data_IF_273278955200
#
_entry.id   IF_273278955200
#
_cell.length_a   1.000
_cell.length_b   1.000
_cell.length_c   1.000
_cell.angle_alpha   90.00
_cell.angle_beta   90.00
_cell.angle_gamma   90.00
#
_symmetry.space_group_name_H-M   'P 1'
#
loop_
_entity.id
_entity.type
_entity.pdbx_description
1 polymer ?
#
# COMPACT_ATOMS: atom_id res chain seq x y z
N UNK A 1 15.85 -15.39 -7.33
CA UNK A 1 15.54 -13.95 -7.64
C UNK A 1 16.90 -12.96 -6.39
N UNK A 2 17.30 -13.78 -5.56
CA UNK A 2 18.24 -13.50 -4.27
C UNK A 2 18.93 -14.90 -4.45
N UNK A 3 20.23 -14.65 -4.16
CA UNK A 3 21.06 -15.64 -2.81
C UNK A 3 20.93 -15.99 -1.34
N UNK A 4 20.66 -14.87 -0.78
CA UNK A 4 20.61 -14.97 0.67
C UNK A 4 19.50 -14.41 0.77
N UNK A 5 18.83 -14.38 2.30
CA UNK A 5 17.51 -13.67 2.87
C UNK A 5 17.39 -13.89 4.37
N UNK A 6 17.44 -12.70 4.72
CA UNK A 6 17.42 -12.30 6.65
C UNK A 6 16.51 -11.89 6.69
N UNK A 7 15.90 -12.72 7.52
CA UNK A 7 15.23 -12.31 8.37
C UNK A 7 15.46 -11.53 9.59
N UNK A 8 15.32 -10.03 9.79
CA UNK A 8 15.90 -9.57 10.92
C UNK A 8 14.94 -9.49 12.43
N UNK A 9 15.84 -9.10 13.33
CA UNK A 9 15.76 -9.30 14.66
C UNK A 9 15.28 -8.03 15.13
N UNK A 10 16.13 -7.10 14.98
CA UNK A 10 16.54 -5.46 15.37
C UNK A 10 17.15 -4.58 14.11
N UNK A 11 17.22 -3.45 14.63
CA UNK A 11 17.28 -2.57 13.38
C UNK A 11 19.34 -2.72 13.18
N UNK A 12 19.81 -2.69 14.83
CA UNK A 12 21.45 -3.50 14.71
C UNK A 12 21.93 -4.19 13.57
N UNK A 13 21.34 -5.20 13.85
CA UNK A 13 21.27 -6.57 12.94
C UNK A 13 21.68 -5.66 11.17
N UNK A 14 20.19 -5.26 10.91
CA UNK A 14 20.21 -4.53 9.71
C UNK A 14 20.93 -3.57 9.12
N UNK A 15 21.57 -2.60 9.93
CA UNK A 15 22.61 -1.82 9.81
C UNK A 15 24.04 -2.45 9.52
N UNK A 16 24.58 -3.69 10.33
CA UNK A 16 25.50 -4.68 10.32
C UNK A 16 25.50 -5.41 8.87
N UNK A 17 24.46 -6.04 8.37
CA UNK A 17 24.52 -6.46 7.21
C UNK A 17 24.16 -5.56 6.12
N UNK A 18 23.85 -4.70 6.14
CA UNK A 18 24.42 -3.56 4.97
C UNK A 18 25.30 -3.27 4.82
N UNK A 19 26.42 -2.46 5.83
CA UNK A 19 27.66 -2.28 6.02
C UNK A 19 28.59 -3.60 5.33
N UNK A 20 28.55 -4.76 5.60
CA UNK A 20 28.78 -5.71 5.46
C UNK A 20 28.70 -5.98 3.67
N UNK A 21 27.39 -6.06 4.13
CA UNK A 21 27.55 -6.66 1.90
C UNK A 21 27.43 -5.70 1.13
N UNK A 22 27.08 -4.17 1.81
CA UNK A 22 27.28 -3.17 0.77
C UNK A 22 26.27 -3.04 -0.06
N UNK A 23 26.28 -2.88 -1.51
CA UNK A 23 25.22 -2.56 -2.47
C UNK A 23 25.05 -3.40 -2.75
N UNK A 24 25.18 -5.01 -2.39
CA UNK A 24 24.69 -6.45 -3.15
C UNK A 24 23.61 -6.78 -1.96
N UNK A 25 23.52 -6.06 -0.70
CA UNK A 25 21.66 -5.95 0.04
C UNK A 25 20.75 -4.79 0.41
N UNK A 26 19.94 -5.49 0.29
CA UNK A 26 18.90 -4.75 -0.14
C UNK A 26 17.92 -4.73 1.40
N UNK A 27 17.26 -4.05 1.97
CA UNK A 27 16.07 -3.65 2.77
C UNK A 27 14.66 -4.29 1.84
N UNK A 28 14.03 -5.07 2.98
CA UNK A 28 12.26 -5.60 2.32
C UNK A 28 11.29 -5.41 2.78
N UNK A 29 10.59 -4.65 3.24
CA UNK A 29 9.60 -4.48 3.47
C UNK A 29 8.23 -4.98 3.49
N UNK A 30 7.20 -4.47 2.76
CA UNK A 30 5.85 -4.75 1.84
C UNK A 30 6.54 -6.04 0.72
N UNK A 31 7.46 -5.35 -0.30
CA UNK A 31 8.34 -6.68 -1.00
C UNK A 31 7.19 -6.19 -2.57
N UNK A 32 6.26 -5.47 -2.33
CA UNK A 32 5.05 -5.15 -3.38
C UNK A 32 5.85 -4.69 -4.85
N UNK A 33 6.67 -3.72 -4.39
CA UNK A 33 7.73 -3.45 -6.06
C UNK A 33 8.96 -3.77 -5.93
N UNK A 34 9.61 -4.33 -4.65
CA UNK A 34 11.13 -4.63 -4.95
C UNK A 34 10.87 -6.44 -5.61
N UNK A 35 10.28 -6.94 -5.52
CA UNK A 35 10.20 -8.46 -5.91
C UNK A 35 9.76 -8.28 -7.16
N UNK A 36 8.75 -7.98 -7.29
CA UNK A 36 8.75 -7.76 -8.98
C UNK A 36 9.40 -7.10 -9.96
N UNK A 37 10.37 -5.81 -9.46
CA UNK A 37 11.30 -5.27 -9.91
C UNK A 37 12.54 -6.28 -10.47
N UNK A 38 12.81 -6.92 -9.12
CA UNK A 38 14.18 -8.42 -9.24
C UNK A 38 13.86 -9.63 -10.04
N UNK A 39 12.45 -10.07 -10.11
CA UNK A 39 11.60 -10.42 -11.44
C UNK A 39 11.96 -10.02 -12.62
N UNK A 40 12.14 -9.02 -13.01
CA UNK A 40 11.91 -8.67 -14.36
C UNK A 40 13.67 -7.98 -14.63
N UNK A 41 14.57 -8.42 -13.55
CA UNK A 41 15.81 -8.52 -13.15
C UNK A 41 16.59 -7.01 -13.27
N UNK A 42 15.90 -6.36 -12.99
CA UNK A 42 16.13 -4.91 -12.21
C UNK A 42 16.89 -5.21 -10.72
N UNK A 43 17.62 -4.45 -10.89
CA UNK A 43 19.35 -4.68 -9.45
C UNK A 43 19.73 -5.98 -9.64
N UNK A 44 20.50 -5.59 -10.49
CA UNK A 44 21.23 -7.23 -10.94
C UNK A 44 22.58 -7.44 -9.77
N UNK A 45 23.08 -6.58 -9.38
CA UNK A 45 23.53 -6.78 -8.20
C UNK A 45 22.99 -6.80 -7.10
N UNK A 46 22.06 -7.05 -6.65
CA UNK A 46 21.22 -7.39 -5.17
C UNK A 46 21.36 -8.64 -5.51
N UNK A 47 22.01 -9.13 -4.41
CA UNK A 47 22.12 -10.50 -4.24
C UNK A 47 21.44 -11.45 -2.83
N UNK A 48 21.68 -10.36 -1.46
CA UNK A 48 20.76 -10.28 -0.33
C UNK A 48 19.56 -9.76 -0.40
N UNK A 49 18.90 -9.65 0.55
CA UNK A 49 17.29 -9.08 1.33
C UNK A 49 17.36 -9.27 2.73
N UNK A 50 17.08 -7.88 3.65
CA UNK A 50 17.66 -8.24 4.84
C UNK A 50 15.80 -8.06 5.12
N UNK A 51 14.97 -8.68 5.68
CA UNK A 51 13.39 -8.19 5.85
C UNK A 51 13.33 -8.13 7.02
N UNK A 52 12.51 -7.12 7.54
CA UNK A 52 12.39 -5.91 8.85
C UNK A 52 10.94 -6.33 9.26
N UNK A 53 10.08 -6.49 8.42
CA UNK A 53 8.68 -7.13 8.84
C UNK A 53 8.48 -7.91 10.13
N UNK A 54 9.33 -8.80 10.94
CA UNK A 54 10.01 -9.62 12.26
C UNK A 54 10.58 -8.63 13.62
N UNK A 55 10.84 -7.30 13.04
CA UNK A 55 11.36 -6.85 13.96
C UNK A 55 10.40 -6.34 14.81
N UNK A 56 10.33 -6.58 15.93
CA UNK A 56 9.36 -5.55 17.35
C UNK A 56 9.41 -4.49 17.08
N UNK A 57 8.20 -3.79 16.92
CA UNK A 57 7.73 -2.24 17.30
C UNK A 57 8.02 -1.49 15.96
N UNK A 58 8.37 -1.58 14.80
CA UNK A 58 8.85 -1.00 13.62
C UNK A 58 7.19 -0.32 12.79
N UNK A 59 6.40 -0.79 13.41
CA UNK A 59 4.80 -0.34 12.46
C UNK A 59 4.40 0.89 13.28
N UNK A 60 4.77 1.42 13.98
CA UNK A 60 4.23 2.47 15.44
C UNK A 60 3.55 4.14 14.20
N UNK A 61 2.36 4.36 14.68
CA UNK A 61 2.37 5.52 14.36
C UNK A 61 1.99 6.20 15.75
N UNK A 62 2.97 7.09 15.89
CA UNK A 62 2.92 8.16 17.74
C UNK A 62 2.68 9.39 17.31
N UNK A 63 2.17 10.04 18.25
CA UNK A 63 2.07 11.33 18.41
C UNK A 63 2.93 11.61 19.15
N UNK A 64 3.85 12.38 19.17
CA UNK A 64 4.98 13.38 20.32
C UNK A 64 5.04 14.82 19.88
N UNK A 65 5.05 15.36 20.66
CA UNK A 65 5.11 16.93 20.79
C UNK A 65 3.74 17.13 20.09
N UNK A 66 4.46 18.18 18.76
CA UNK A 66 3.63 18.79 17.49
C UNK A 66 3.46 17.72 16.42
N UNK A 67 4.57 16.74 16.45
CA UNK A 67 4.63 15.55 15.31
C UNK A 67 4.09 14.65 15.26
N UNK A 68 4.20 13.74 14.04
CA UNK A 68 3.40 12.36 14.03
C UNK A 68 4.55 11.60 13.26
N UNK A 69 5.10 10.70 13.94
CA UNK A 69 5.86 9.86 13.40
C UNK A 69 5.28 8.20 13.23
N UNK A 70 5.33 7.70 11.89
CA UNK A 70 5.57 6.45 11.31
C UNK A 70 6.56 5.82 11.00
N UNK A 71 6.35 4.67 11.67
CA UNK A 71 7.62 3.27 11.77
C UNK A 71 8.36 2.60 10.23
N UNK A 72 8.72 2.31 9.87
CA UNK A 72 9.23 1.53 8.48
C UNK A 72 8.12 -0.11 8.24
N UNK A 73 7.61 -0.26 9.01
CA UNK A 73 6.56 -1.20 8.46
C UNK A 73 5.18 -0.78 9.02
N UNK A 74 5.32 0.11 8.84
CA UNK A 74 3.53 1.06 8.98
C UNK A 74 3.02 0.89 7.61
N UNK A 75 2.09 -0.38 7.08
CA UNK A 75 1.25 -0.24 5.86
C UNK A 75 0.33 0.45 5.76
N UNK A 76 0.08 0.78 4.46
CA UNK A 76 -1.25 1.58 3.89
C UNK A 76 -2.67 1.35 4.53
N UNK A 77 -2.96 -0.02 4.91
CA UNK A 77 -4.52 -0.06 5.62
C UNK A 77 -3.95 0.23 7.14
N UNK A 78 -3.09 0.29 8.08
CA UNK A 78 -2.89 0.39 9.41
C UNK A 78 -3.04 2.30 9.00
N UNK A 79 -2.49 3.03 8.27
CA UNK A 79 -3.17 4.68 8.13
C UNK A 79 -4.50 4.81 8.10
N UNK A 80 -5.78 3.58 8.02
CA UNK A 80 -6.39 3.94 7.42
C UNK A 80 -7.78 3.64 8.71
N UNK A 81 -6.97 3.41 9.46
CA UNK A 81 -8.08 3.20 11.15
C UNK A 81 -7.12 3.96 12.46
N UNK A 82 -5.87 3.87 11.49
CA UNK A 82 -5.08 4.82 12.45
C UNK A 82 -5.51 6.59 13.21
N UNK A 83 -6.41 6.32 14.76
CA UNK A 83 -6.45 7.99 15.27
C UNK A 83 -5.58 8.89 15.01
N UNK A 84 -3.99 9.01 15.20
CA UNK A 84 -3.52 9.95 15.05
C UNK A 84 -4.03 10.80 13.88
N UNK A 85 -3.75 9.83 12.51
CA UNK A 85 -3.97 10.41 11.74
C UNK A 85 -5.29 10.92 10.76
N UNK A 86 -6.16 10.14 11.39
CA UNK A 86 -7.44 10.41 11.06
C UNK A 86 -7.80 11.82 11.37
N UNK A 87 -7.07 12.12 12.64
CA UNK A 87 -7.37 13.22 12.97
C UNK A 87 -6.49 14.63 12.58
N UNK A 88 -5.55 14.38 12.09
CA UNK A 88 -3.83 15.36 11.62
C UNK A 88 -3.15 15.09 10.44
N UNK A 89 -3.91 13.98 9.84
CA UNK A 89 -3.18 14.08 8.42
C UNK A 89 -3.86 13.37 7.59
N UNK A 90 -5.41 13.76 7.63
CA UNK A 90 -6.97 12.77 6.45
C UNK A 90 -6.19 12.74 5.75
N UNK A 91 -5.84 13.92 4.70
CA UNK A 91 -4.89 13.98 3.13
C UNK A 91 -4.36 12.54 2.80
N UNK A 92 -3.14 12.21 4.19
CA UNK A 92 -2.33 11.48 4.17
C UNK A 92 -3.33 9.32 4.24
N UNK A 93 -4.08 9.87 4.99
CA UNK A 93 -4.83 8.76 4.81
C UNK A 93 -6.06 8.27 3.86
N UNK A 94 -6.39 9.51 2.93
CA UNK A 94 -6.98 9.31 1.63
C UNK A 94 -6.31 8.95 0.65
N UNK A 95 -5.18 9.23 0.64
CA UNK A 95 -3.71 9.05 -0.21
C UNK A 95 -3.94 7.37 0.44
N UNK A 96 -3.60 6.70 1.48
CA UNK A 96 -3.17 5.46 1.50
C UNK A 96 -3.97 4.66 1.36
N UNK A 97 -5.16 5.11 1.53
CA UNK A 97 -6.73 4.38 1.26
C UNK A 97 -6.83 4.21 -0.65
N UNK A 98 -5.85 4.60 -1.30
CA UNK A 98 -6.25 5.08 -2.73
C UNK A 98 -4.92 4.23 -3.37
N UNK A 99 -4.55 3.41 -2.59
CA UNK A 99 -2.91 2.53 -2.80
C UNK A 99 -3.44 1.16 -3.16
N UNK A 100 -3.46 0.50 -4.51
CA UNK A 100 -3.90 -0.61 -4.94
C UNK A 100 -5.03 -1.12 -4.51
N UNK A 101 -5.63 -2.50 -3.93
CA UNK A 101 -6.33 -3.30 -3.11
C UNK A 101 -6.23 -3.33 -2.06
N UNK A 102 -6.89 -3.80 -0.73
CA UNK A 102 -6.87 -4.15 0.23
C UNK A 102 -5.46 -5.08 0.26
N UNK A 103 -5.74 -6.03 -0.01
CA UNK A 103 -4.45 -6.92 -0.14
C UNK A 103 -2.94 -6.50 -0.26
N UNK A 104 -2.86 -5.26 -1.51
CA UNK A 104 -1.50 -4.33 -1.26
C UNK A 104 -1.27 -4.01 -0.20
N UNK A 105 -2.41 -2.84 0.03
CA UNK A 105 -2.33 -2.14 1.29
C UNK A 105 -2.14 -3.04 2.76
N UNK A 106 -2.19 -4.37 2.69
CA UNK A 106 -1.60 -5.37 3.92
C UNK A 106 -0.19 -5.45 4.08
N UNK A 107 0.46 -5.22 3.46
CA UNK A 107 1.91 -5.84 3.06
C UNK A 107 2.65 -4.34 2.73
N UNK A 108 1.79 -3.31 1.53
CA UNK A 108 2.51 -2.61 1.10
C UNK A 108 2.80 -1.06 2.00
N UNK A 109 3.82 -0.80 2.38
CA UNK A 109 4.32 0.54 3.41
C UNK A 109 4.67 1.52 2.97
N UNK A 110 4.00 2.87 4.08
CA UNK A 110 4.41 4.18 3.42
C UNK A 110 5.82 4.42 3.26
N UNK A 111 7.01 3.72 4.05
CA UNK A 111 8.27 4.03 4.05
C UNK A 111 8.83 3.24 2.70
N UNK A 112 8.24 2.09 2.58
CA UNK A 112 8.27 1.60 1.22
C UNK A 112 8.51 1.88 -0.52
N UNK A 113 6.94 2.65 -0.03
CA UNK A 113 6.79 3.33 -1.09
C UNK A 113 7.38 4.76 -0.98
N UNK A 114 8.15 5.25 -0.26
CA UNK A 114 8.43 6.57 -0.41
C UNK A 114 10.24 6.28 -0.67
N UNK A 115 10.97 4.97 0.02
CA UNK A 115 12.37 4.26 -0.73
C UNK A 115 11.87 4.25 -2.80
N UNK A 116 10.70 3.19 -2.99
CA UNK A 116 10.46 3.50 -4.45
C UNK A 116 10.54 4.87 -5.48
N UNK A 117 10.23 5.72 -4.70
CA UNK A 117 10.45 7.31 -5.40
C UNK A 117 9.90 6.91 -6.68
N UNK A 118 8.77 6.18 -7.02
CA UNK A 118 7.87 6.58 -8.37
C UNK A 118 7.28 7.77 -8.18
N UNK A 119 6.99 8.97 -9.28
CA UNK A 119 6.28 9.91 -9.49
C UNK A 119 4.99 9.68 -9.40
N UNK A 120 4.48 8.29 -9.54
CA UNK A 120 3.17 8.23 -9.14
C UNK A 120 2.62 7.69 -7.62
N UNK A 121 3.41 7.55 -7.20
CA UNK A 121 3.24 7.19 -5.63
C UNK A 121 2.32 8.22 -4.62
N UNK A 122 1.02 8.04 -4.11
CA UNK A 122 -0.06 9.22 -4.14
C UNK A 122 0.55 9.59 -2.68
N UNK A 123 0.92 8.68 -2.04
CA UNK A 123 1.41 9.34 -0.08
C UNK A 123 2.68 10.04 0.00
N UNK A 124 3.60 10.05 -1.24
CA UNK A 124 4.36 11.43 -1.22
C UNK A 124 3.89 12.96 -1.17
N UNK A 125 2.98 12.96 -1.89
CA UNK A 125 1.92 13.71 -2.28
C UNK A 125 1.68 14.83 -1.14
N UNK A 126 0.57 14.19 -0.28
CA UNK A 126 0.41 14.20 1.42
C UNK A 126 1.40 14.59 2.27
N UNK A 127 2.57 13.41 2.06
CA UNK A 127 3.69 13.55 3.04
C UNK A 127 4.58 14.83 2.61
N UNK A 128 4.85 15.61 1.26
CA UNK A 128 5.30 16.77 1.18
C UNK A 128 4.71 17.79 1.36
N UNK A 129 3.25 18.31 1.37
CA UNK A 129 2.36 18.83 1.74
C UNK A 129 2.46 19.29 2.78
N UNK A 130 2.77 18.51 3.99
CA UNK A 130 2.45 18.18 5.46
C UNK A 130 4.08 18.44 5.76
N UNK A 131 4.77 18.94 5.25
CA UNK A 131 6.50 18.92 5.32
C UNK A 131 7.12 18.20 6.26
N UNK A 132 7.06 16.83 5.72
CA UNK A 132 7.70 15.56 5.90
C UNK A 132 8.68 15.84 6.34
N UNK A 133 9.76 15.01 7.25
CA UNK A 133 11.29 14.40 6.74
C UNK A 133 11.20 12.81 6.92
N UNK A 134 12.41 12.44 6.95
CA UNK A 134 12.56 11.00 7.02
C UNK A 134 13.68 10.95 7.56
N UNK A 135 14.12 10.13 9.03
CA UNK A 135 15.37 9.96 9.53
C UNK A 135 16.40 8.67 9.28
N UNK A 136 17.09 8.78 8.85
CA UNK A 136 18.00 7.67 8.62
C UNK A 136 18.95 7.71 9.25
N UNK A 137 19.47 6.38 9.94
CA UNK A 137 20.50 6.07 10.41
C UNK A 137 21.51 4.68 9.58
N UNK A 138 22.88 5.13 9.68
CA UNK A 138 23.61 3.70 9.67
C UNK A 138 24.11 3.59 11.03
N UNK A 139 25.60 2.87 11.11
CA UNK A 139 26.02 2.17 12.09
C UNK A 139 26.07 3.46 13.32
N UNK A 140 27.28 4.22 12.46
CA UNK A 140 27.97 5.26 12.48
C UNK A 140 26.91 6.54 12.56
N UNK A 141 25.97 6.75 11.77
CA UNK A 141 25.58 8.26 12.34
C UNK A 141 24.00 8.02 11.79
N UNK A 142 23.29 9.09 12.15
CA UNK A 142 22.24 8.92 12.07
C UNK A 142 21.72 10.31 11.61
N UNK A 143 20.76 11.09 10.58
CA UNK A 143 20.56 12.26 10.07
C UNK A 143 19.20 12.06 9.66
N UNK A 144 18.61 13.62 9.50
CA UNK A 144 17.57 14.14 9.27
C UNK A 144 17.42 14.71 7.99
N UNK A 145 16.53 14.17 6.61
CA UNK A 145 15.92 14.68 5.79
C UNK A 145 15.19 15.20 5.42
N UNK A 146 14.46 16.11 4.61
CA UNK A 146 13.51 17.01 4.49
C UNK A 146 12.87 16.07 3.22
N UNK A 147 11.61 16.03 2.94
CA UNK A 147 11.41 14.71 2.20
C UNK A 147 11.41 15.45 0.81
N UNK A 148 11.24 16.50 0.57
CA UNK A 148 11.61 17.40 -0.56
C UNK A 148 12.79 17.14 -1.36
N UNK A 149 14.21 17.37 -0.13
CA UNK A 149 15.43 17.15 -0.37
C UNK A 149 15.83 15.62 -0.69
N UNK A 150 15.40 14.64 0.13
CA UNK A 150 15.32 13.35 -0.26
C UNK A 150 15.17 12.59 -1.78
N UNK A 151 14.57 13.47 -2.76
CA UNK A 151 14.36 12.64 -4.04
C UNK A 151 15.26 13.80 -4.64
N UNK A 152 16.04 12.83 -5.66
CA UNK A 152 16.59 14.11 -6.56
C UNK A 152 16.54 13.24 -8.08
N UNK A 153 14.94 12.97 -8.02
CA UNK A 153 14.87 12.31 -9.99
C UNK A 153 13.83 11.23 -9.64
N UNK A 154 13.53 10.69 -11.05
CA UNK A 154 12.62 9.03 -10.86
C UNK A 154 13.66 8.33 -10.14
N UNK A 155 13.18 7.84 -9.23
CA UNK A 155 13.64 6.40 -8.97
C UNK A 155 15.05 6.61 -8.18
N UNK A 156 15.52 8.09 -7.62
CA UNK A 156 16.76 8.49 -6.85
C UNK A 156 16.12 9.34 -6.19
N UNK A 157 16.98 8.73 -5.09
CA UNK A 157 16.98 9.38 -3.26
C UNK A 157 18.24 9.34 -2.68
N UNK A 158 18.52 10.02 -1.97
CA UNK A 158 19.66 10.68 -0.76
C UNK A 158 19.33 9.50 -0.20
N UNK A 159 19.34 8.42 0.22
CA UNK A 159 20.05 7.19 0.70
C UNK A 159 21.32 6.23 0.67
N UNK A 160 22.41 6.05 1.05
CA UNK A 160 23.43 5.23 1.28
C UNK A 160 23.12 3.38 1.43
N UNK A 161 24.00 3.12 0.57
CA UNK A 161 23.94 1.86 0.60
C UNK A 161 23.81 0.87 1.90
N UNK A 162 24.56 1.46 2.91
CA UNK A 162 24.46 0.95 4.41
C UNK A 162 23.31 1.86 5.18
N UNK A 163 22.40 2.63 4.78
CA UNK A 163 21.65 3.41 5.68
C UNK A 163 20.27 2.69 5.42
N UNK A 164 19.65 2.78 6.59
CA UNK A 164 18.25 2.44 6.78
C UNK A 164 17.13 3.89 7.05
N UNK A 165 16.24 4.13 6.10
CA UNK A 165 15.13 4.90 7.01
C UNK A 165 14.25 3.87 7.88
N UNK A 166 14.70 4.80 9.73
CA UNK A 166 13.65 4.00 10.36
C UNK A 166 12.59 4.94 10.81
N UNK A 167 12.07 6.59 10.09
CA UNK A 167 10.97 6.90 10.40
C UNK A 167 10.70 8.04 9.51
N UNK A 168 9.25 8.37 9.31
CA UNK A 168 8.64 9.64 8.04
C UNK A 168 7.81 10.48 9.40
N UNK A 169 8.26 11.62 9.56
CA UNK A 169 7.92 12.31 10.47
C UNK A 169 7.24 13.87 9.60
N UNK A 170 6.44 14.30 10.19
CA UNK A 170 5.80 15.39 10.27
C UNK A 170 4.65 16.48 11.37
N UNK A 171 4.14 17.53 11.04
CA UNK A 171 3.76 18.01 11.75
C UNK A 171 2.09 18.09 12.09
N UNK A 172 1.52 17.99 12.75
CA UNK A 172 0.13 17.79 13.26
C UNK A 172 -0.69 19.07 12.08
N UNK A 173 -1.64 18.54 11.32
CA UNK A 173 -2.58 19.99 10.75
C UNK A 173 -3.47 20.29 12.31
N UNK A 174 -3.18 21.52 12.13
CA UNK A 174 -3.73 22.22 12.83
C UNK A 174 -5.37 22.91 12.64
N UNK A 175 -6.17 23.17 13.71
CA UNK A 175 -7.54 23.03 13.85
C UNK A 175 -8.50 23.94 12.31
N UNK A 176 -7.38 24.97 12.47
CA UNK A 176 -7.72 26.00 11.21
C UNK A 176 -6.94 26.14 10.20
N UNK A 177 -6.26 24.18 9.57
CA UNK A 177 -6.19 23.74 8.80
C UNK A 177 -7.26 22.93 7.94
N UNK A 178 -6.92 23.20 6.64
CA UNK A 178 -8.25 21.97 5.95
C UNK A 178 -7.35 21.55 4.48
N UNK A 179 -7.76 20.28 4.60
CA UNK A 179 -6.53 19.07 3.83
C UNK A 179 -7.36 18.38 2.66
N UNK A 180 -7.03 18.54 1.41
CA UNK A 180 -7.75 17.04 0.48
C UNK A 180 -6.73 17.17 -0.47
N UNK A 181 -6.71 14.91 -0.84
CA UNK A 181 -5.88 15.09 -1.92
C UNK A 181 -6.91 13.95 -2.65
N UNK A 182 -6.50 15.23 -3.98
CA UNK A 182 -7.85 14.26 -5.06
C UNK A 182 -6.68 13.39 -6.50
N UNK A 183 -7.28 11.95 -6.44
CA UNK A 183 -6.57 11.44 -7.58
C UNK A 183 -7.48 10.88 -8.88
N UNK A 184 -6.57 10.99 -9.88
CA UNK A 184 -7.44 10.73 -10.99
C UNK A 184 -6.75 9.32 -11.81
N UNK A 185 -7.58 8.63 -11.83
CA UNK A 185 -6.92 6.74 -12.70
C UNK A 185 -8.05 6.37 -13.79
N UNK A 186 -7.26 5.70 -14.21
CA UNK A 186 -8.38 5.10 -15.58
C UNK A 186 -9.60 3.81 -14.79
N UNK A 187 -9.38 3.23 -13.89
CA UNK A 187 -10.60 2.66 -13.41
C UNK A 187 -11.15 2.64 -11.76
N UNK A 188 -12.23 2.42 -11.83
CA UNK A 188 -12.80 2.83 -10.24
C UNK A 188 -11.79 2.17 -9.11
N UNK A 189 -11.04 1.31 -9.17
CA UNK A 189 -9.98 1.07 -7.98
C UNK A 189 -8.66 0.38 -8.51
N UNK A 190 -8.22 0.02 -8.01
CA UNK A 190 -6.24 -0.60 -8.06
C UNK A 190 -5.87 0.05 -8.93
N UNK A 191 -5.92 1.41 -9.68
CA UNK A 191 -5.02 1.97 -10.83
C UNK A 191 -4.12 2.83 -10.11
N UNK A 192 -2.53 3.14 -10.94
CA UNK A 192 -1.60 3.84 -10.63
C UNK A 192 -2.50 5.27 -11.30
N UNK A 193 -1.56 6.44 -10.38
CA UNK A 193 -2.15 7.62 -10.69
C UNK A 193 -2.16 7.88 -12.17
N UNK A 194 -2.77 8.90 -12.87
CA UNK A 194 -2.22 9.39 -14.41
C UNK A 194 -2.06 10.61 -13.48
N UNK A 195 -2.77 11.80 -12.50
CA UNK A 195 -2.26 12.34 -11.82
C UNK A 195 -2.92 12.43 -10.60
N UNK A 196 -2.32 13.13 -9.33
CA UNK A 196 -2.80 13.61 -8.25
C UNK A 196 -2.61 14.96 -7.73
N UNK A 197 -3.39 15.90 -6.94
CA UNK A 197 -3.11 16.74 -6.44
C UNK A 197 -3.29 16.79 -4.58
N UNK A 198 -2.48 17.06 -3.69
CA UNK A 198 -2.81 17.61 -2.25
C UNK A 198 -3.14 19.17 -2.23
N UNK A 199 -3.84 19.57 -1.83
CA UNK A 199 -4.21 21.00 -1.21
C UNK A 199 -4.17 20.80 0.30
N UNK A 200 -3.41 22.11 1.12
CA UNK A 200 -3.86 22.49 1.87
C UNK A 200 -3.44 23.47 2.35
N UNK A 201 -4.91 23.98 3.32
CA UNK A 201 -5.07 25.81 3.41
C UNK A 201 -5.02 26.16 4.48
N UNK A 202 -4.36 26.91 5.25
CA UNK A 202 -4.35 27.57 6.84
C UNK A 202 -5.40 29.10 6.58
N UNK A 203 -6.76 28.85 7.39
CA UNK A 203 -6.85 30.19 8.05
C UNK A 203 -6.97 30.89 8.87
N UNK A 204 -7.01 32.44 8.30
CA UNK A 204 -7.20 33.49 9.57
C UNK A 204 -8.28 33.34 10.35
N UNK A 205 -8.74 34.11 11.47
CA UNK A 205 -10.22 34.17 12.12
C UNK A 205 -10.97 34.84 11.08
N UNK A 206 -11.00 35.75 10.12
CA UNK A 206 -11.59 36.16 9.18
C UNK A 206 -12.26 35.47 8.06
N UNK A 207 -11.76 34.06 7.79
CA UNK A 207 -11.41 32.94 7.07
C UNK A 207 -10.45 33.27 5.43
N UNK A 208 -9.69 34.17 5.81
CA UNK A 208 -9.05 34.16 4.95
C UNK A 208 -7.69 33.49 4.77
N UNK A 209 -7.32 33.02 3.79
CA UNK A 209 -5.90 31.43 3.94
C UNK A 209 -4.76 32.97 4.14
N UNK A 210 -4.07 32.22 4.76
CA UNK A 210 -2.69 33.06 5.34
C UNK A 210 -1.42 31.81 4.69
N UNK A 211 -1.77 30.28 4.72
CA UNK A 211 -1.05 29.81 4.18
C UNK A 211 -1.72 28.54 2.79
N UNK A 212 -1.08 28.23 2.08
CA UNK A 212 -1.55 27.57 0.96
C UNK A 212 -0.14 26.65 0.33
N UNK A 213 -0.59 25.48 0.88
CA UNK A 213 0.09 24.59 0.40
C UNK A 213 -0.63 23.26 -0.88
N UNK A 214 -0.03 23.38 -1.94
CA UNK A 214 -0.25 22.21 -2.88
C UNK A 214 0.67 21.39 -4.28
N UNK A 215 0.75 20.35 -3.98
CA UNK A 215 1.47 19.40 -4.67
C UNK A 215 0.86 19.03 -5.34
N UNK A 216 1.46 18.06 -6.73
CA UNK A 216 1.08 17.73 -7.87
C UNK A 216 2.18 16.78 -8.07
N UNK A 217 1.53 15.46 -8.45
CA UNK A 217 1.84 14.03 -8.54
C UNK A 217 1.43 14.12 -10.22
N UNK A 218 2.62 12.41 -10.18
CA UNK A 218 3.01 12.29 -11.31
C UNK A 218 2.51 13.46 -12.93
N UNK A 219 2.95 14.53 -12.08
CA UNK A 219 3.54 15.63 -13.75
C UNK A 219 4.56 16.53 -13.27
N UNK A 220 5.55 15.59 -13.40
CA UNK A 220 6.96 15.77 -12.89
C UNK A 220 7.35 14.76 -13.08
N UNK A 221 9.02 14.68 -12.84
CA UNK A 221 9.82 13.42 -12.27
C UNK A 221 9.94 13.40 -10.96
N UNK A 222 9.57 13.98 -10.20
CA UNK A 222 9.25 14.24 -8.85
C UNK A 222 7.88 14.78 -8.34
N UNK A 223 7.35 14.46 -7.15
CA UNK A 223 6.56 15.57 -6.61
C UNK A 223 6.83 16.48 -6.21
N UNK A 224 5.74 18.10 -7.28
CA UNK A 224 6.32 19.44 -7.29
C UNK A 224 5.39 20.45 -6.50
N UNK A 225 5.58 21.36 -6.06
CA UNK A 225 4.57 22.47 -5.37
C UNK A 225 3.74 23.12 -6.54
N UNK A 226 2.91 23.50 -7.20
CA UNK A 226 2.17 24.47 -7.42
C UNK A 226 2.52 26.00 -6.85
N UNK A 227 3.43 26.65 -6.55
CA UNK A 227 3.94 27.54 -5.81
C UNK A 227 3.01 28.45 -6.54
N UNK A 228 2.90 28.75 -7.72
CA UNK A 228 2.04 29.92 -8.74
C UNK A 228 0.49 30.18 -8.15
N UNK A 229 -0.03 28.99 -7.73
CA UNK A 229 -1.59 29.23 -7.27
C UNK A 229 -1.25 29.27 -5.73
N UNK A 230 -0.53 28.84 -5.34
CA UNK A 230 0.07 28.66 -3.61
C UNK A 230 0.27 30.39 -3.13
N UNK A 231 0.62 31.26 -4.29
CA UNK A 231 0.65 32.62 -4.06
C UNK A 231 -0.06 33.23 -4.05
N UNK A 232 -1.12 32.78 -5.20
CA UNK A 232 -2.24 33.58 -5.35
C UNK A 232 -3.26 33.98 -4.80
N UNK A 233 -3.37 32.74 -3.65
CA UNK A 233 -4.61 32.28 -2.85
C UNK A 233 -4.26 32.82 -1.46
N UNK A 234 -2.96 32.72 -1.41
CA UNK A 234 -2.39 34.01 0.01
C UNK A 234 -2.88 35.13 0.11
N UNK A 235 -3.82 35.77 1.30
CA UNK A 235 -4.56 36.69 1.67
C UNK A 235 -5.75 36.96 1.09
N UNK A 236 -6.38 35.43 0.35
CA UNK A 236 -7.74 35.86 -0.09
C UNK A 236 -9.05 35.20 0.32
N UNK A 237 -9.97 34.92 0.05
CA UNK A 237 -10.95 33.99 0.79
C UNK A 237 -11.48 33.27 -0.48
N UNK A 238 -11.61 31.99 -0.01
CA UNK A 238 -11.88 30.73 -1.07
C UNK A 238 -13.30 30.76 -1.29
N UNK A 239 -13.44 31.07 -2.74
CA UNK A 239 -14.87 31.36 -3.61
C UNK A 239 -14.40 30.83 -4.74
N UNK A 240 -15.69 30.61 -5.46
CA UNK A 240 -15.51 29.81 -6.76
C UNK A 240 -14.62 30.47 -7.71
N UNK A 241 -14.69 31.89 -7.98
CA UNK A 241 -13.96 32.84 -8.85
C UNK A 241 -12.80 32.18 -8.38
N UNK A 242 -12.09 32.44 -7.26
CA UNK A 242 -10.30 32.17 -6.62
C UNK A 242 -10.12 31.19 -7.03
N UNK A 243 -10.84 30.11 -6.71
CA UNK A 243 -10.48 28.43 -7.17
C UNK A 243 -10.41 28.56 -8.42
N UNK A 244 -11.11 28.68 -9.18
CA UNK A 244 -10.96 28.76 -10.82
C UNK A 244 -9.97 29.30 -11.39
N UNK A 245 -9.35 30.08 -10.71
CA UNK A 245 -7.69 31.30 -11.02
C UNK A 245 -6.87 30.24 -10.53
N UNK A 246 -6.85 30.25 -9.40
CA UNK A 246 -5.71 29.65 -8.33
C UNK A 246 -5.64 28.39 -9.30
N UNK A 247 -6.64 27.81 -9.95
CA UNK A 247 -6.35 26.10 -10.62
C UNK A 247 -5.58 26.39 -11.66
N UNK A 248 -6.13 27.14 -12.25
CA UNK A 248 -5.40 27.44 -14.20
C UNK A 248 -4.05 27.96 -13.69
N UNK A 249 -3.99 28.77 -12.49
CA UNK A 249 -2.33 29.13 -12.32
C UNK A 249 -1.58 28.02 -11.97
N UNK A 250 -2.25 26.66 -11.46
CA UNK A 250 -1.31 25.72 -10.64
C UNK A 250 -0.35 24.86 -12.11
N UNK A 251 -1.47 24.99 -13.08
CA UNK A 251 -0.96 24.52 -14.70
C UNK A 251 0.67 24.22 -14.94
N UNK A 252 1.16 25.69 -14.31
CA UNK A 252 2.38 26.58 -14.78
C UNK A 252 3.47 25.87 -14.15
N UNK A 253 2.93 24.78 -13.03
CA UNK A 253 3.85 23.89 -11.90
C UNK A 253 4.46 22.98 -12.42
N UNK A 254 3.33 21.90 -13.24
CA UNK A 254 3.12 21.11 -14.02
C UNK A 254 4.59 20.76 -15.43
N UNK A 255 4.91 19.19 -15.37
CA UNK A 255 5.99 19.49 -16.40
C UNK A 255 6.11 17.80 -16.34
N UNK A 256 4.78 17.86 -17.07
CA UNK A 256 4.31 16.22 -17.36
C UNK A 256 4.85 15.88 -18.47
N UNK A 257 5.31 13.90 -18.76
CA UNK A 257 5.40 13.09 -19.84
C UNK A 257 4.56 12.93 -20.57
N UNK A 258 4.58 12.02 -21.52
CA UNK A 258 3.65 11.16 -22.37
C UNK A 258 3.98 9.49 -21.67
N UNK A 259 3.26 8.49 -21.73
CA UNK A 259 3.60 7.28 -21.00
C UNK A 259 2.23 6.71 -21.92
N UNK A 260 2.39 5.55 -21.34
CA UNK A 260 1.09 4.53 -21.43
C UNK A 260 -0.18 4.60 -21.13
N UNK A 261 -0.02 5.35 -19.88
CA UNK A 261 -1.08 5.83 -19.04
C UNK A 261 -2.15 6.94 -19.75
N UNK A 262 -1.17 8.45 -19.67
CA UNK A 262 -1.65 8.93 -20.62
C UNK A 262 -0.92 9.85 -21.56
N UNK A 263 -1.55 10.93 -22.13
CA UNK A 263 -0.30 11.88 -23.00
C UNK A 263 0.08 13.04 -22.16
N UNK A 264 0.79 14.12 -22.67
CA UNK A 264 1.38 14.78 -21.80
C UNK A 264 0.33 15.75 -21.59
N UNK A 265 -0.26 15.93 -22.60
CA UNK A 265 -1.21 17.43 -22.87
C UNK A 265 -2.76 16.59 -22.11
N UNK A 266 -3.10 15.70 -21.86
CA UNK A 266 -3.86 15.27 -20.76
C UNK A 266 -3.45 15.72 -19.52
N UNK A 267 -2.26 14.87 -19.24
CA UNK A 267 -2.01 15.12 -17.80
C UNK A 267 -1.75 16.85 -17.65
N UNK A 268 -1.45 16.98 -18.36
CA UNK A 268 -1.11 18.76 -18.40
C UNK A 268 -2.61 19.84 -18.24
N UNK A 269 -3.87 19.00 -18.88
CA UNK A 269 -5.17 19.33 -18.67
C UNK A 269 -5.82 18.71 -16.99
N UNK A 270 -5.24 17.94 -16.78
CA UNK A 270 -5.96 17.30 -15.47
C UNK A 270 -5.25 17.69 -14.13
N UNK A 271 -4.29 18.53 -14.07
CA UNK A 271 -3.41 19.37 -13.12
C UNK A 271 -4.63 20.63 -12.33
N UNK A 272 -5.42 21.49 -13.23
CA UNK A 272 -6.46 22.40 -12.97
C UNK A 272 -7.50 21.42 -12.64
N UNK A 273 -7.92 20.45 -13.09
CA UNK A 273 -9.05 19.93 -12.76
C UNK A 273 -8.85 19.36 -11.67
N UNK A 274 -7.97 18.86 -11.19
CA UNK A 274 -7.49 18.01 -9.69
C UNK A 274 -7.49 18.85 -8.59
N UNK A 275 -6.64 20.35 -9.05
CA UNK A 275 -6.78 21.61 -8.25
C UNK A 275 -7.93 22.15 -8.06
N UNK A 276 -9.21 21.99 -8.80
CA UNK A 276 -10.22 23.02 -9.09
C UNK A 276 -10.91 21.93 -7.83
N UNK A 277 -10.72 20.25 -8.20
CA UNK A 277 -11.71 19.88 -6.97
C UNK A 277 -10.78 19.74 -5.68
N UNK A 278 -10.51 19.56 -5.58
CA UNK A 278 -9.50 19.33 -4.14
C UNK A 278 -9.92 21.06 -3.44
N UNK A 279 -9.42 21.73 -3.58
CA UNK A 279 -9.75 23.62 -3.28
C UNK A 279 -11.63 23.58 -3.17
N UNK A 280 -12.08 22.98 -4.03
CA UNK A 280 -14.10 23.10 -3.76
C UNK A 280 -13.99 21.59 -2.56
N UNK A 281 -13.71 20.69 -2.64
CA UNK A 281 -13.69 20.28 -1.29
C UNK A 281 -13.28 20.96 -0.02
N UNK A 282 -12.34 21.48 0.00
CA UNK A 282 -12.26 22.24 1.05
C UNK A 282 -13.22 23.32 1.30
N UNK A 283 -13.59 23.89 0.18
CA UNK A 283 -14.75 25.11 0.61
C UNK A 283 -15.96 24.55 1.04
N UNK A 284 -16.39 23.57 0.21
CA UNK A 284 -17.83 23.17 0.63
C UNK A 284 -18.13 22.08 1.87
N UNK A 285 -16.50 21.84 2.19
CA UNK A 285 -16.19 21.18 3.71
C UNK A 285 -16.51 19.59 3.58
N UNK A 286 -16.61 18.91 2.41
CA UNK A 286 -16.36 17.14 1.80
C UNK A 286 -15.06 17.17 1.92
N UNK A 287 -13.51 17.89 2.04
CA UNK A 287 -12.73 17.80 2.91
C UNK A 287 -12.59 17.26 3.94
N UNK A 288 -13.73 16.94 4.61
CA UNK A 288 -13.42 15.93 6.23
C UNK A 288 -14.44 14.89 6.05
N UNK A 289 -15.12 14.44 4.86
CA UNK A 289 -15.49 13.73 4.95
C UNK A 289 -14.63 12.15 4.27
N UNK A 290 -14.61 10.89 5.41
CA UNK A 290 -14.08 10.11 5.31
C UNK A 290 -14.94 8.63 5.76
N UNK A 291 -14.85 7.55 5.32
CA UNK A 291 -15.75 6.09 5.74
C UNK A 291 -14.72 6.12 7.02
N UNK A 292 -15.63 6.06 8.36
CA UNK A 292 -14.79 5.55 9.14
C UNK A 292 -14.61 4.13 9.67
N UNK A 293 -15.43 3.16 8.74
CA UNK A 293 -15.22 1.52 8.64
C UNK A 293 -14.75 0.99 7.36
N UNK A 294 -13.72 1.90 7.16
CA UNK A 294 -12.91 1.14 5.66
C UNK A 294 -12.94 -0.41 5.97
N UNK A 295 -12.90 -0.88 4.23
CA UNK A 295 -12.48 -2.17 4.04
C UNK A 295 -11.26 -2.39 4.07
N UNK A 296 -10.27 -3.53 5.05
CA UNK A 296 -9.29 -3.68 5.10
C UNK A 296 -8.54 -5.09 5.24
N UNK A 297 -9.75 -6.09 5.07
CA UNK A 297 -9.86 -7.39 4.78
C UNK A 297 -9.23 -8.14 5.75
N UNK A 298 -9.18 -7.72 6.93
CA UNK A 298 -8.14 -8.37 8.18
C UNK A 298 -9.06 -8.84 9.00
N UNK A 299 -10.23 -9.42 8.44
CA UNK A 299 -11.12 -10.62 9.03
C UNK A 299 -11.22 -9.85 10.64
N UNK A 300 -11.14 -11.04 11.33
CA UNK A 300 -11.36 -11.03 12.98
C UNK A 300 -10.34 -10.68 13.86
N UNK A 301 -8.91 -10.59 13.26
CA UNK A 301 -7.74 -10.50 13.58
C UNK A 301 -7.29 -8.96 13.04
N UNK A 302 -6.32 -8.57 14.17
CA UNK A 302 -5.20 -7.12 13.91
C UNK A 302 -3.55 -7.44 14.23
N UNK A 303 -3.74 -8.30 14.77
CA UNK A 303 -2.10 -8.25 14.63
C UNK A 303 -1.58 -9.41 13.93
N UNK A 304 -0.64 -9.84 13.09
CA UNK A 304 -0.49 -10.81 12.24
C UNK A 304 1.11 -11.10 12.28
N UNK A 305 1.90 -10.83 12.83
CA UNK A 305 3.46 -11.01 12.65
C UNK A 305 3.88 -11.25 14.07
N UNK A 306 4.46 -12.38 14.30
CA UNK A 306 5.55 -12.17 15.44
C UNK A 306 6.52 -11.93 15.12
N UNK A 307 7.56 -11.42 16.07
CA UNK A 307 9.02 -10.48 16.04
C UNK A 307 9.90 -12.14 16.06
N UNK A 308 11.01 -11.90 15.42
CA UNK A 308 11.88 -13.26 15.61
C UNK A 308 12.83 -12.55 16.59
N UNK A 309 13.81 -13.48 17.60
CA UNK A 309 14.22 -13.40 18.62
C UNK A 309 15.74 -13.35 18.44
N UNK A 310 15.86 -13.87 17.16
CA UNK A 310 17.74 -14.32 16.31
C UNK A 310 17.35 -13.48 14.71
N UNK A 311 18.38 -12.95 14.12
CA UNK A 311 18.27 -12.67 12.99
C UNK A 311 18.65 -13.95 12.33
N UNK A 312 18.02 -14.57 10.84
CA UNK A 312 17.73 -15.66 10.64
C UNK A 312 18.38 -15.32 9.13
N UNK A 313 19.22 -16.25 8.69
CA UNK A 313 19.65 -16.27 7.19
C UNK A 313 19.25 -17.03 6.46
N UNK A 314 18.62 -17.58 5.40
CA UNK A 314 17.66 -18.08 4.52
C UNK A 314 18.53 -18.66 3.60
N UNK A 315 19.43 -19.48 3.18
CA UNK A 315 19.43 -19.82 1.88
C UNK A 315 19.44 -21.06 1.54
N UNK A 316 19.95 -21.98 0.33
CA UNK A 316 20.21 -23.71 -0.03
C UNK A 316 20.49 -24.18 1.09
N UNK A 317 20.91 -24.13 2.39
CA UNK A 317 21.37 -24.83 3.15
C UNK A 317 20.25 -25.10 4.40
N UNK A 318 19.53 -24.11 4.85
CA UNK A 318 18.28 -23.70 5.36
C UNK A 318 16.95 -23.97 5.24
N UNK A 319 16.12 -25.14 5.98
CA UNK A 319 15.46 -25.30 5.45
C UNK A 319 13.84 -24.55 5.98
N UNK A 320 12.60 -23.86 5.10
CA UNK A 320 11.35 -23.25 5.75
C UNK A 320 11.21 -24.55 5.94
N UNK A 321 10.20 -23.83 7.49
CA UNK A 321 9.61 -24.98 8.19
C UNK A 321 8.26 -23.89 8.73
N UNK A 322 7.45 -24.87 8.31
CA UNK A 322 6.23 -23.55 7.70
C UNK A 322 5.04 -24.62 8.03
N UNK A 323 3.57 -24.33 8.75
CA UNK A 323 2.47 -24.61 8.73
C UNK A 323 1.19 -24.17 7.48
N UNK A 324 0.97 -25.20 6.84
CA UNK A 324 0.02 -24.97 5.48
C UNK A 324 -1.48 -25.69 5.68
N UNK A 325 -2.49 -25.67 6.07
CA UNK A 325 -3.92 -25.62 6.36
C UNK A 325 -3.28 -26.81 7.71
N UNK A 326 -2.95 -26.08 8.73
CA UNK A 326 -2.73 -27.14 9.53
C UNK A 326 -1.84 -28.06 9.46
N UNK A 327 -0.89 -28.36 8.33
CA UNK A 327 -0.03 -29.78 8.73
C UNK A 327 1.31 -28.75 8.73
N UNK A 328 2.15 -29.49 8.97
CA UNK A 328 3.94 -29.20 9.16
C UNK A 328 4.15 -29.65 7.53
N UNK A 329 5.23 -28.85 6.91
CA UNK A 329 6.10 -28.91 6.00
C UNK A 329 7.33 -28.25 6.18
N UNK A 330 8.17 -28.88 5.79
CA UNK A 330 9.52 -28.54 5.69
C UNK A 330 9.89 -28.42 4.50
N UNK A 331 10.79 -27.51 3.78
CA UNK A 331 10.88 -27.20 2.45
C UNK A 331 12.48 -26.89 1.88
N UNK A 332 13.06 -27.97 1.56
CA UNK A 332 14.44 -27.10 1.66
C UNK A 332 15.04 -26.79 0.26
N UNK A 333 14.16 -26.76 -0.50
CA UNK A 333 14.41 -25.92 -2.00
C UNK A 333 13.39 -24.56 -2.13
N UNK A 334 13.81 -23.20 -3.01
CA UNK A 334 12.89 -22.63 -3.53
C UNK A 334 12.77 -21.25 -2.52
N UNK A 335 14.21 -21.00 -1.68
CA UNK A 335 14.29 -19.59 -0.66
C UNK A 335 14.78 -18.78 -1.70
N UNK A 336 14.46 -19.16 -2.93
CA UNK A 336 14.98 -17.91 -3.91
C UNK A 336 13.45 -17.48 -4.68
N UNK A 337 12.45 -18.11 -4.41
CA UNK A 337 11.39 -17.90 -5.09
C UNK A 337 10.15 -17.25 -4.36
N UNK A 338 9.05 -17.07 -4.92
CA UNK A 338 7.77 -16.49 -3.93
C UNK A 338 7.39 -17.77 -3.59
N UNK A 339 6.20 -17.27 -2.32
CA UNK A 339 5.36 -17.78 -1.35
C UNK A 339 4.37 -19.13 -2.97
N UNK A 340 3.91 -18.23 -3.48
CA UNK A 340 3.10 -18.84 -4.85
C UNK A 340 4.19 -20.22 -5.32
N UNK A 341 5.30 -19.86 -5.39
CA UNK A 341 5.84 -21.41 -6.01
C UNK A 341 6.40 -21.91 -4.90
N UNK A 342 6.49 -21.67 -3.49
CA UNK A 342 6.64 -22.65 -2.78
C UNK A 342 5.77 -23.66 -2.36
N UNK A 343 4.49 -23.11 -2.45
CA UNK A 343 3.14 -24.20 -1.87
C UNK A 343 2.80 -24.29 -3.12
N UNK A 344 2.73 -24.22 -4.60
CA UNK A 344 2.13 -24.71 -5.90
C UNK A 344 3.00 -26.02 -6.35
N UNK A 345 4.84 -25.86 -5.61
CA UNK A 345 5.76 -26.53 -6.49
C UNK A 345 6.32 -27.23 -5.56
N UNK A 346 6.57 -26.82 -4.23
CA UNK A 346 7.25 -27.87 -3.12
C UNK A 346 6.08 -28.36 -2.32
N UNK A 347 5.33 -27.65 -2.05
CA UNK A 347 3.81 -28.03 -1.16
C UNK A 347 2.62 -28.72 -1.83
N UNK A 348 2.63 -28.71 -3.50
CA UNK A 348 2.03 -29.47 -4.32
C UNK A 348 0.56 -28.91 -4.05
N UNK A 349 0.19 -28.04 -3.57
CA UNK A 349 -1.17 -27.32 -3.09
C UNK A 349 -1.41 -25.84 -4.54
N UNK A 350 -2.12 -26.97 -5.33
CA UNK A 350 -1.84 -26.22 -6.92
C UNK A 350 -3.58 -25.23 -6.71
N UNK A 351 -4.08 -25.01 -6.04
CA UNK A 351 -5.50 -24.73 -6.11
C UNK A 351 -5.24 -22.58 -6.09
N UNK A 352 -4.18 -22.45 -5.47
CA UNK A 352 -3.77 -20.79 -5.55
C UNK A 352 -3.32 -20.88 -6.62
N UNK A 353 -4.04 -19.52 -7.86
CA UNK A 353 -3.35 -19.74 -9.10
C UNK A 353 -2.65 -18.69 -9.48
N UNK A 354 -1.29 -18.65 -10.31
CA UNK A 354 -0.65 -17.87 -10.69
C UNK A 354 -1.13 -16.83 -12.02
N UNK A 355 -1.95 -15.64 -11.87
CA UNK A 355 -2.31 -15.16 -13.27
C UNK A 355 -1.52 -14.65 -13.91
N UNK A 356 -1.62 -12.99 -13.24
CA UNK A 356 -0.69 -12.37 -14.10
C UNK A 356 0.83 -12.02 -12.97
N UNK A 357 0.98 -12.67 -11.89
CA UNK A 357 2.73 -13.11 -11.36
C UNK A 357 2.96 -11.25 -10.94
N UNK A 358 2.40 -10.60 -11.00
CA UNK A 358 2.20 -8.99 -10.30
C UNK A 358 1.39 -8.38 -9.59
N UNK A 359 0.88 -9.06 -8.88
CA UNK A 359 0.28 -8.66 -7.66
C UNK A 359 -1.20 -7.89 -8.31
N UNK A 360 -1.73 -8.04 -9.25
CA UNK A 360 -2.75 -7.40 -10.13
C UNK A 360 -4.16 -7.94 -9.90
N UNK A 361 -3.96 -9.26 -10.28
CA UNK A 361 -4.97 -10.26 -10.19
C UNK A 361 -5.48 -10.79 -9.25
N UNK A 362 -4.84 -10.99 -8.30
CA UNK A 362 -5.49 -11.11 -6.94
C UNK A 362 -5.67 -12.91 -7.05
N UNK A 363 -5.63 -13.40 -8.13
CA UNK A 363 -5.61 -15.39 -7.94
C UNK A 363 -5.07 -16.02 -7.27
N UNK A 364 -3.58 -15.42 -6.81
CA UNK A 364 -2.71 -15.95 -5.95
C UNK A 364 -2.90 -15.66 -4.38
N UNK A 365 -4.33 -15.32 -4.32
CA UNK A 365 -4.70 -14.79 -2.71
C UNK A 365 -4.76 -16.36 -2.07
N UNK A 366 -3.76 -15.94 -0.48
CA UNK A 366 -3.96 -16.86 0.49
C UNK A 366 -3.71 -16.04 1.93
N UNK A 367 -4.11 -16.80 2.55
CA UNK A 367 -3.26 -16.36 3.79
C UNK A 367 -2.08 -16.36 5.00
N UNK A 368 -1.70 -15.74 5.31
CA UNK A 368 -0.28 -15.56 6.21
C UNK A 368 -0.42 -15.02 7.18
N UNK A 369 -0.30 -15.60 8.36
CA UNK A 369 -0.95 -15.50 9.72
C UNK A 369 -2.58 -15.26 9.95
N UNK A 370 -3.23 -15.63 9.08
CA UNK A 370 -4.69 -14.99 8.80
C UNK A 370 -4.98 -13.59 8.06
N UNK A 371 -3.30 -13.28 7.70
CA UNK A 371 -3.89 -11.48 6.88
C UNK A 371 -3.70 -12.60 5.02
N UNK A 372 -4.86 -11.95 4.34
CA UNK A 372 -4.43 -11.97 3.18
C UNK A 372 -3.48 -10.98 2.37
N UNK A 373 -2.80 -12.17 1.68
CA UNK A 373 -1.94 -11.68 0.91
C UNK A 373 -1.59 -12.08 -0.31
N UNK A 374 -0.91 -11.27 -1.32
CA UNK A 374 -0.64 -11.72 -2.61
C UNK A 374 0.25 -13.01 -2.69
N UNK A 375 0.73 -14.02 -2.67
CA UNK A 375 1.43 -14.77 -2.72
C UNK A 375 2.98 -14.83 -3.80
N UNK A 376 2.44 -14.37 -4.65
CA UNK A 376 3.15 -13.92 -5.68
C UNK A 376 4.01 -12.88 -5.61
N UNK A 377 3.90 -11.72 -4.73
CA UNK A 377 4.65 -11.26 -4.44
C UNK A 377 5.43 -11.14 -3.32
N UNK A 378 5.23 -12.22 -2.64
CA UNK A 378 5.55 -12.33 -0.62
C UNK A 378 6.92 -13.55 -1.09
N UNK A 379 8.20 -12.77 -1.17
CA UNK A 379 9.47 -13.68 -0.70
C UNK A 379 9.25 -15.08 0.26
N UNK A 380 9.05 -16.22 -0.82
CA UNK A 380 9.14 -17.66 0.09
C UNK A 380 9.74 -18.00 1.77
N UNK A 381 10.78 -17.66 1.76
CA UNK A 381 11.32 -17.27 3.18
C UNK A 381 10.64 -16.43 4.57
N UNK A 382 9.91 -15.92 4.46
CA UNK A 382 8.76 -15.69 5.15
C UNK A 382 7.69 -16.24 5.26
N UNK A 383 7.31 -17.88 4.84
CA UNK A 383 6.72 -19.06 5.58
C UNK A 383 7.57 -19.40 6.59
N UNK A 384 8.91 -18.64 6.98
CA UNK A 384 9.29 -19.78 7.78
C UNK A 384 8.68 -19.12 9.11
N UNK A 385 8.23 -20.53 9.81
CA UNK A 385 7.80 -19.91 11.08
C UNK A 385 6.41 -19.64 11.23
N UNK A 386 5.81 -19.27 10.04
CA UNK A 386 4.30 -18.98 9.67
C UNK A 386 3.48 -20.05 9.45
N UNK A 387 2.19 -19.40 9.90
CA UNK A 387 0.74 -19.95 9.01
C UNK A 387 0.38 -20.01 8.29
N UNK A 388 0.00 -20.67 6.74
CA UNK A 388 -0.27 -20.78 5.51
C UNK A 388 -1.98 -21.08 5.15
N UNK A 389 -2.69 -20.47 4.96
CA UNK A 389 -4.19 -20.57 4.55
C UNK A 389 -4.29 -21.04 3.21
N UNK A 390 -4.07 -21.90 2.48
CA UNK A 390 -4.64 -21.86 0.83
C UNK A 390 -5.99 -22.37 0.98
N UNK A 391 -6.88 -21.65 -0.39
CA UNK A 391 -7.77 -21.89 -0.74
C UNK A 391 -8.57 -23.50 -0.36
N UNK A 392 -7.77 -24.58 -0.90
CA UNK A 392 -7.63 -25.69 0.05
C UNK A 392 -8.22 -26.01 1.49
N UNK A 393 -7.87 -24.99 2.19
CA UNK A 393 -7.59 -25.16 3.59
C UNK A 393 -9.14 -24.16 4.25
N UNK A 394 -9.83 -23.90 3.19
CA UNK A 394 -11.35 -22.92 3.37
C UNK A 394 -12.13 -23.67 3.70
N UNK A 395 -12.38 -24.88 3.23
CA UNK A 395 -12.96 -26.67 3.36
C UNK A 395 -12.94 -27.07 4.62
N UNK A 396 -13.93 -27.80 5.06
CA UNK A 396 -13.77 -28.61 6.05
C UNK A 396 -13.35 -30.17 6.14
N UNK A 397 -13.39 -30.18 4.84
CA UNK A 397 -13.13 -31.94 3.60
C UNK A 397 -14.96 -32.30 3.73
N UNK A 398 -15.38 -32.03 4.37
CA UNK A 398 -16.85 -32.25 4.16
C UNK A 398 -17.76 -31.89 3.44
N UNK A 399 -17.79 -30.03 4.24
CA UNK A 399 -18.22 -29.23 3.95
C UNK A 399 -18.12 -28.16 3.06
N UNK A 400 -18.23 -27.48 1.85
CA UNK A 400 -18.03 -26.61 1.27
C UNK A 400 -17.76 -25.30 2.21
N UNK A 401 -17.01 -24.11 2.29
CA UNK A 401 -17.33 -22.79 2.78
C UNK A 401 -18.67 -22.41 2.80
N UNK A 402 -19.77 -21.87 3.08
CA UNK A 402 -20.77 -21.48 2.33
C UNK A 402 -20.33 -20.03 1.16
N UNK A 403 -19.36 -19.29 1.22
CA UNK A 403 -18.92 -18.43 -0.07
C UNK A 403 -18.62 -19.17 -0.99
N UNK A 404 -17.70 -20.65 -1.23
CA UNK A 404 -17.63 -21.49 -2.01
C UNK A 404 -19.03 -22.00 -2.64
N UNK A 405 -20.18 -22.35 -1.72
CA UNK A 405 -21.38 -22.55 -2.30
C UNK A 405 -21.77 -21.43 -2.88
N UNK A 406 -21.83 -20.35 -2.33
CA UNK A 406 -23.02 -19.87 -2.99
C UNK A 406 -22.29 -19.09 -4.10
N UNK A 407 -20.61 -19.46 -4.81
CA UNK A 407 -20.39 -19.23 -6.23
C UNK A 407 -20.50 -20.05 -7.09
N UNK A 408 -21.13 -21.37 -6.51
CA UNK A 408 -21.21 -22.66 -7.41
C UNK A 408 -23.09 -22.01 -7.30
N UNK A 409 -23.40 -21.95 -6.71
CA UNK A 409 -25.74 -21.84 -6.72
C UNK A 409 -25.45 -20.49 -7.47
N UNK A 410 -24.91 -19.42 -7.41
CA UNK A 410 -25.06 -18.12 -8.87
C UNK A 410 -24.72 -18.46 -9.71
N UNK A 411 -23.82 -19.64 -9.96
CA UNK A 411 -23.33 -19.56 -11.63
C UNK A 411 -21.96 -18.77 -11.59
N UNK A 412 -21.10 -18.03 -10.44
CA UNK A 412 -20.21 -16.98 -10.31
C UNK A 412 -18.65 -18.08 -10.87
N UNK A 413 -18.45 -19.13 -11.18
CA UNK A 413 -17.98 -20.11 -11.88
C UNK A 413 -17.59 -20.38 -12.98
N UNK A 414 -17.27 -18.88 -13.98
CA UNK A 414 -17.14 -19.51 -15.22
C UNK A 414 -15.88 -20.17 -15.88
N UNK A 415 -14.45 -19.70 -15.87
CA UNK A 415 -13.51 -20.54 -16.03
C UNK A 415 -12.44 -20.71 -15.09
N UNK A 416 -13.19 -20.35 -14.16
CA UNK A 416 -12.68 -20.46 -12.40
C UNK A 416 -11.34 -20.23 -12.00
N UNK A 417 -10.67 -19.37 -12.93
CA UNK A 417 -9.45 -19.22 -12.75
C UNK A 417 -8.67 -18.54 -11.73
N UNK A 418 -9.61 -17.29 -11.41
CA UNK A 418 -9.68 -16.09 -10.87
C UNK A 418 -10.29 -16.57 -9.66
N UNK A 419 -11.41 -17.41 -9.10
CA UNK A 419 -11.98 -17.81 -8.44
C UNK A 419 -11.78 -18.32 -7.07
N UNK A 420 -10.22 -19.01 -7.01
CA UNK A 420 -9.61 -18.71 -5.58
C UNK A 420 -9.03 -18.05 -4.47
N UNK A 421 -8.92 -16.68 -5.74
CA UNK A 421 -8.30 -15.58 -5.09
C UNK A 421 -9.82 -14.70 -4.44
N UNK A 422 -11.25 -14.90 -5.32
CA UNK A 422 -12.59 -14.64 -5.08
C UNK A 422 -12.59 -14.50 -3.47
N UNK A 423 -12.50 -16.42 -3.56
CA UNK A 423 -13.15 -17.17 -2.35
C UNK A 423 -12.49 -16.45 -1.37
N UNK A 424 -11.22 -16.49 -1.40
CA UNK A 424 -10.07 -15.72 0.05
C UNK A 424 -10.70 -14.49 0.31
N UNK A 425 -10.90 -13.74 -0.38
CA UNK A 425 -11.10 -12.04 -0.42
C UNK A 425 -12.06 -12.36 0.26
N UNK A 426 -13.29 -12.46 -0.39
CA UNK A 426 -15.04 -12.95 0.06
C UNK A 426 -14.71 -13.34 1.62
N UNK A 427 -14.22 -14.24 1.76
CA UNK A 427 -13.89 -14.91 3.36
C UNK A 427 -13.66 -13.90 4.39
N UNK A 428 -12.51 -13.39 3.78
CA UNK A 428 -12.24 -12.39 4.87
C UNK A 428 -12.83 -11.31 5.07
N UNK A 429 -13.79 -10.49 3.95
CA UNK A 429 -14.69 -9.29 3.82
C UNK A 429 -15.58 -9.81 4.73
N UNK A 430 -16.32 -11.48 4.78
CA UNK A 430 -17.42 -11.88 5.52
C UNK A 430 -17.05 -11.86 7.40
N UNK A 431 -15.82 -12.23 7.45
CA UNK A 431 -15.23 -11.79 8.88
C UNK A 431 -15.05 -10.71 9.51
N UNK A 432 -14.73 -9.81 8.58
CA UNK A 432 -15.02 -8.72 9.23
C UNK A 432 -16.14 -7.33 9.37
N UNK A 433 -16.79 -7.96 8.33
CA UNK A 433 -18.34 -7.72 8.13
C UNK A 433 -19.31 -8.47 7.36
N UNK A 434 -19.63 -8.64 8.06
CA UNK A 434 -21.06 -10.07 8.04
C UNK A 434 -21.88 -9.61 7.68
N UNK A 435 -22.41 -8.79 7.55
CA UNK A 435 -23.47 -8.02 6.65
C UNK A 435 -22.94 -6.69 5.85
N UNK A 436 -22.05 -7.13 4.54
CA UNK A 436 -21.73 -5.88 3.57
C UNK A 436 -22.56 -5.21 3.19
N UNK A 437 -22.55 -4.06 2.39
CA UNK A 437 -23.14 -3.01 1.65
C UNK A 437 -22.37 -3.42 -0.38
N UNK A 438 -23.09 -3.68 -0.99
CA UNK A 438 -22.37 -3.36 -2.25
C UNK A 438 -21.44 -2.80 -2.52
N UNK A 439 -21.09 -1.89 -2.23
CA UNK A 439 -19.35 -0.76 -2.00
C UNK A 439 -18.72 -1.48 -1.03
N UNK A 440 -18.64 -2.07 0.00
CA UNK A 440 -18.20 -2.79 0.84
C UNK A 440 -17.67 -4.25 -0.38
N UNK A 441 -18.41 -4.70 -0.65
CA UNK A 441 -18.08 -6.08 -1.31
C UNK A 441 -17.14 -5.67 -2.37
N UNK A 442 -17.80 -4.77 -3.18
CA UNK A 442 -16.60 -3.99 -4.22
C UNK A 442 -15.22 -4.03 -4.17
N UNK A 443 -15.16 -2.97 -2.95
CA UNK A 443 -14.15 -2.51 -2.32
C UNK A 443 -12.61 -3.87 -1.56
N UNK A 444 -13.59 -4.73 -1.18
CA UNK A 444 -13.08 -5.88 -0.68
C UNK A 444 -12.47 -7.02 -1.71
N UNK A 445 -13.42 -6.94 -3.36
CA UNK A 445 -13.00 -7.85 -4.32
C UNK A 445 -12.12 -6.85 -5.30
N UNK A 446 -11.48 -5.97 -5.35
CA UNK A 446 -10.79 -4.99 -6.06
C UNK A 446 -9.59 -5.42 -6.44
N UNK A 447 -9.28 -6.46 -5.23
CA UNK A 447 -7.73 -6.97 -5.74
C UNK A 447 -7.64 -8.23 -6.77
N UNK A 448 -9.27 -8.87 -7.01
CA UNK A 448 -9.53 -9.75 -7.77
C UNK A 448 -10.22 -9.44 -9.19
N UNK A 449 -9.17 -9.95 -10.40
CA UNK A 449 -9.69 -9.44 -11.62
C UNK A 449 -10.08 -11.06 -12.62
N UNK A 450 -11.18 -10.76 -12.71
CA UNK A 450 -11.88 -11.91 -13.55
C UNK A 450 -12.34 -11.25 -15.04
N UNK A 451 -10.98 -12.32 -15.96
CA UNK A 451 -11.27 -12.07 -17.13
C UNK A 451 -12.44 -12.68 -17.99
N UNK A 452 -12.76 -13.38 -17.50
CA UNK A 452 -14.70 -13.88 -18.08
C UNK A 452 -15.95 -12.58 -17.51
N UNK A 453 -15.49 -11.38 -16.83
CA UNK A 453 -16.22 -10.26 -16.48
C UNK A 453 -17.59 -10.64 -16.01
N UNK A 454 -17.95 -12.12 -14.95
CA UNK A 454 -18.52 -12.58 -14.46
C UNK A 454 -19.18 -11.49 -13.12
N UNK A 455 -18.78 -10.64 -13.21
CA UNK A 455 -18.73 -9.62 -11.53
C UNK A 455 -20.04 -9.67 -11.28
N UNK A 456 -21.10 -9.28 -11.51
CA UNK A 456 -22.48 -9.31 -10.76
C UNK A 456 -22.80 -10.61 -10.38
N UNK A 457 -22.81 -11.55 -10.82
CA UNK A 457 -22.64 -13.35 -10.00
C UNK A 457 -21.83 -13.38 -8.99
N UNK A 458 -20.55 -12.59 -8.65
CA UNK A 458 -19.61 -12.80 -8.03
C UNK A 458 -20.54 -12.24 -6.90
N UNK A 459 -20.29 -10.97 -7.14
CA UNK A 459 -21.16 -10.23 -5.92
C UNK A 459 -22.20 -10.31 -5.40
N UNK A 460 -23.47 -11.21 -6.24
CA UNK A 460 -24.33 -12.27 -5.64
C UNK A 460 -23.93 -13.44 -4.71
N UNK A 461 -23.08 -14.04 -5.05
CA UNK A 461 -22.33 -14.68 -4.32
C UNK A 461 -21.89 -14.29 -2.94
N UNK A 462 -21.30 -13.01 -2.79
CA UNK A 462 -21.16 -12.63 -1.36
C UNK A 462 -22.03 -12.05 -0.74
N UNK A 463 -23.46 -11.80 -1.22
CA UNK A 463 -24.61 -11.35 -0.68
C UNK A 463 -25.23 -12.18 0.08
N UNK A 464 -25.55 -13.88 -1.01
CA UNK A 464 -26.12 -14.35 -0.62
C UNK A 464 -24.97 -15.76 0.60
N UNK A 465 -23.70 -15.47 0.30
CA UNK A 465 -23.29 -15.62 1.38
C UNK A 465 -23.09 -15.29 2.79
N UNK A 466 -23.42 -13.79 3.10
CA UNK A 466 -23.52 -13.00 3.91
C UNK A 466 -24.89 -13.40 4.71
N UNK A 467 -26.06 -13.59 3.85
CA UNK A 467 -26.92 -14.14 4.95
C UNK A 467 -27.05 -15.49 4.86
N UNK A 468 -26.43 -15.80 4.43
CA UNK A 468 -26.16 -17.78 5.47
C UNK A 468 -24.92 -17.73 6.51
N UNK A 469 -24.69 -16.83 6.47
CA UNK A 469 -23.32 -17.03 7.59
C UNK A 469 -24.14 -16.45 8.76
N UNK A 470 -24.95 -15.53 8.34
CA UNK A 470 -25.95 -14.72 9.66
C UNK A 470 -26.98 -14.85 10.01
N UNK A 471 -27.04 -15.98 9.56
CA UNK A 471 -28.80 -17.08 10.10
C UNK A 471 -29.80 -16.00 9.26
N UNK A 472 -29.83 -14.98 8.19
CA UNK A 472 -31.03 -14.64 7.41
C UNK A 472 -31.52 -15.28 6.61
#
# INVERSE_FOLDING_TARGET
MWESYYTASNIEDVLEILDREGPSARIIAGGTDLVLELKNGAHPHVKSLVDINRIEGLDFIQEKDDQIYLGPTVTHNQCLVSEPLLKYALPLVKAAQSIGAPQIRNVGTVLGNLITASPANDTISPLIALDASVTLRSRENERVVKLSDFYKGVRKIDLSHNEMVVDVHFKKMQPNQKGSFIKYILRQAHAISVANATAILTFNHEGVISEAVITLGAVAPTIVRAETAEKYLVGKKLNSEVIAEASKLAEKDGRPISDVRASQEYRQYLIPVLVEKALNEINNGDWAKYDSDPVLLWGKQTSFFKPTLRTLKHDEAEAIKTLINGQEYTVTKGQNNTLSKLVREEAGLTGTKIGCGEGECGACTLYMNGLPVLSCLIPAPRAHQCEITTIEGISDGENLHPVQQALIDEGAVQCGYCTPGFVMSAVKLLEEKPLPDENDIKQGLAGNICRCTGYYSIIAAVEKAAQEISGK
#
